data_IF_210854214026
#
_entry.id   IF_210854214026
#
_cell.length_a   1.000
_cell.length_b   1.000
_cell.length_c   1.000
_cell.angle_alpha   90.00
_cell.angle_beta   90.00
_cell.angle_gamma   90.00
#
_symmetry.space_group_name_H-M   'P 1'
#
loop_
_entity.id
_entity.type
_entity.pdbx_description
1 polymer ?
#
# COMPACT_ATOMS: atom_id res chain seq x y z
N UNK A 1 66.64 61.21 16.08
CA UNK A 1 66.88 59.46 16.86
C UNK A 1 65.99 58.77 16.09
N UNK A 2 67.00 58.03 14.75
CA UNK A 2 67.44 56.72 15.01
C UNK A 2 66.81 55.56 15.67
N UNK A 3 66.35 55.00 14.68
CA UNK A 3 66.90 53.92 13.86
C UNK A 3 66.61 52.22 14.56
N UNK A 4 66.63 51.31 13.84
CA UNK A 4 66.66 49.73 14.67
C UNK A 4 65.33 49.17 14.14
N UNK A 5 65.31 48.16 12.95
CA UNK A 5 66.33 46.81 12.46
C UNK A 5 65.63 45.77 13.16
N UNK A 6 64.74 45.00 12.14
CA UNK A 6 64.90 43.84 12.45
C UNK A 6 65.99 42.63 12.01
N UNK A 7 66.29 41.83 13.07
CA UNK A 7 66.22 40.00 12.18
C UNK A 7 65.81 38.84 13.32
N UNK A 8 65.98 37.94 13.07
CA UNK A 8 65.08 36.71 12.10
C UNK A 8 64.86 35.13 13.02
N UNK A 9 64.15 34.73 12.08
CA UNK A 9 63.41 33.38 12.51
C UNK A 9 64.28 32.47 13.29
N UNK A 10 63.20 31.64 14.23
CA UNK A 10 63.74 30.69 14.65
C UNK A 10 62.82 29.80 14.72
N UNK A 11 62.68 28.13 13.78
CA UNK A 11 62.29 27.13 13.79
C UNK A 11 62.22 26.50 14.92
N UNK A 12 60.54 25.75 15.29
CA UNK A 12 60.64 24.21 16.10
C UNK A 12 59.10 23.69 15.23
N UNK A 13 59.54 22.96 14.23
CA UNK A 13 58.47 21.65 14.26
C UNK A 13 57.95 21.03 15.22
N UNK A 14 56.73 21.40 15.53
CA UNK A 14 56.31 20.29 16.34
C UNK A 14 55.31 19.51 15.29
N UNK A 15 55.48 18.17 15.27
CA UNK A 15 55.10 17.29 14.54
C UNK A 15 54.64 16.17 15.46
N UNK A 16 53.05 16.50 16.19
CA UNK A 16 52.36 16.07 16.86
C UNK A 16 51.72 14.72 16.30
N UNK A 17 52.48 13.50 16.19
CA UNK A 17 51.75 12.43 15.65
C UNK A 17 50.65 11.71 15.93
N UNK A 18 49.49 12.09 16.04
CA UNK A 18 48.47 12.20 16.70
C UNK A 18 47.88 10.67 15.66
N UNK A 19 48.59 9.55 16.11
CA UNK A 19 47.83 7.88 15.77
C UNK A 19 46.52 7.58 15.96
N UNK A 20 45.42 8.51 15.16
CA UNK A 20 44.14 8.00 14.98
C UNK A 20 43.94 6.35 15.46
N UNK A 21 43.78 6.11 16.37
CA UNK A 21 43.59 4.33 15.99
C UNK A 21 42.12 4.14 15.67
N UNK A 22 42.44 3.74 14.46
CA UNK A 22 40.94 3.06 13.45
C UNK A 22 40.95 2.22 14.44
N UNK A 23 39.61 2.05 15.26
CA UNK A 23 39.00 1.59 16.22
C UNK A 23 37.70 1.28 15.04
N UNK A 24 37.73 -0.22 14.01
CA UNK A 24 36.65 -0.74 13.25
C UNK A 24 36.07 -1.10 14.87
N UNK A 25 35.39 -0.09 15.09
CA UNK A 25 33.88 -0.94 15.50
C UNK A 25 33.07 -1.62 14.38
N UNK A 26 33.21 -2.91 14.53
CA UNK A 26 32.25 -3.79 13.80
C UNK A 26 31.00 -4.05 14.15
N UNK A 27 30.36 -3.29 13.69
CA UNK A 27 28.45 -3.23 14.23
C UNK A 27 28.19 -4.10 14.22
N UNK A 28 27.54 -4.71 15.47
CA UNK A 28 26.87 -6.20 15.46
C UNK A 28 26.03 -6.53 13.95
N UNK A 29 26.46 -7.20 12.55
CA UNK A 29 25.71 -7.26 12.18
C UNK A 29 24.15 -7.67 12.86
N UNK A 30 23.05 -6.68 12.27
CA UNK A 30 21.38 -6.75 12.59
C UNK A 30 20.91 -8.28 12.19
N UNK A 31 20.36 -8.36 12.69
CA UNK A 31 19.45 -9.94 12.15
C UNK A 31 18.50 -9.25 11.36
N UNK A 32 18.91 -9.90 10.63
CA UNK A 32 17.69 -9.87 9.26
C UNK A 32 16.44 -10.28 10.02
N UNK A 33 15.49 -9.25 10.30
CA UNK A 33 14.14 -9.35 10.74
C UNK A 33 13.84 -10.48 10.64
N UNK A 34 12.85 -11.89 10.96
CA UNK A 34 12.21 -13.32 10.14
C UNK A 34 10.87 -12.70 9.82
N UNK A 35 10.58 -13.19 8.72
CA UNK A 35 9.90 -13.07 7.92
C UNK A 35 8.91 -14.00 8.00
N UNK A 36 7.40 -13.66 8.90
CA UNK A 36 6.97 -15.22 9.13
C UNK A 36 5.75 -15.14 7.97
N UNK A 37 5.20 -16.43 8.02
CA UNK A 37 3.74 -16.87 7.15
C UNK A 37 3.15 -15.96 7.44
N UNK A 38 2.39 -15.85 6.53
CA UNK A 38 1.45 -14.01 6.56
C UNK A 38 0.16 -14.99 6.79
N UNK A 39 -0.76 -14.46 7.87
CA UNK A 39 -2.05 -14.69 8.49
C UNK A 39 -3.24 -14.62 7.81
N UNK A 40 -3.73 -15.62 7.11
CA UNK A 40 -4.68 -15.34 5.90
C UNK A 40 -5.93 -14.34 6.77
N UNK A 41 -6.88 -13.73 5.88
CA UNK A 41 -7.62 -12.99 5.87
C UNK A 41 -8.88 -13.57 6.20
N UNK A 42 -9.70 -13.83 6.74
CA UNK A 42 -11.16 -14.42 6.46
C UNK A 42 -11.87 -13.66 5.77
N UNK A 43 -12.78 -14.07 5.10
CA UNK A 43 -13.49 -13.24 4.19
C UNK A 43 -15.16 -13.79 4.81
N UNK A 44 -16.34 -13.27 5.29
CA UNK A 44 -17.50 -13.33 5.31
C UNK A 44 -18.01 -14.66 4.49
N UNK A 45 -18.42 -15.80 4.79
CA UNK A 45 -19.24 -16.34 4.33
C UNK A 45 -20.66 -16.47 4.22
N UNK A 46 -21.36 -15.24 4.52
CA UNK A 46 -22.77 -14.53 4.33
C UNK A 46 -23.29 -14.91 2.96
N UNK A 47 -24.17 -15.64 2.29
CA UNK A 47 -24.87 -15.08 1.75
C UNK A 47 -26.62 -14.31 1.65
N UNK A 48 -26.32 -13.22 2.23
CA UNK A 48 -27.55 -11.78 2.26
C UNK A 48 -28.56 -12.35 1.07
N UNK A 49 -30.31 -12.28 1.34
CA UNK A 49 -30.56 -12.40 0.49
C UNK A 49 -30.50 -11.19 -0.49
N UNK A 50 -31.40 -11.66 -1.98
CA UNK A 50 -30.71 -10.59 -3.05
C UNK A 50 -31.86 -9.28 -2.95
N UNK A 51 -31.40 -8.52 -3.02
CA UNK A 51 -32.37 -7.47 -3.54
C UNK A 51 -32.16 -6.41 -4.61
N UNK A 52 -32.83 -6.67 -5.35
CA UNK A 52 -33.34 -6.22 -6.86
C UNK A 52 -33.25 -4.90 -7.32
N UNK A 53 -33.78 -4.01 -5.85
CA UNK A 53 -34.20 -2.56 -6.02
C UNK A 53 -33.20 -2.03 -5.26
N UNK A 54 -31.91 -2.20 -4.94
CA UNK A 54 -30.43 -1.76 -3.94
C UNK A 54 -30.25 -0.45 -4.42
N UNK A 55 -30.01 0.19 -5.85
CA UNK A 55 -30.23 1.30 -6.32
C UNK A 55 -31.08 2.56 -5.94
N UNK A 56 -32.24 2.12 -5.53
CA UNK A 56 -33.82 2.43 -5.35
C UNK A 56 -33.56 3.27 -3.95
N UNK A 57 -33.07 2.66 -3.01
CA UNK A 57 -32.94 3.30 -1.93
C UNK A 57 -32.09 4.81 -1.69
N UNK A 58 -32.55 5.08 -1.72
CA UNK A 58 -32.34 6.60 -0.93
C UNK A 58 -31.34 7.13 -0.04
N UNK A 59 -31.40 6.66 1.31
CA UNK A 59 -30.94 6.67 2.37
C UNK A 59 -29.89 5.81 2.38
N UNK A 60 -29.32 5.54 3.13
CA UNK A 60 -28.46 4.73 4.31
C UNK A 60 -28.85 2.70 3.23
N UNK A 61 -27.99 2.38 2.90
CA UNK A 61 -27.81 0.81 3.09
C UNK A 61 -27.84 -0.03 4.57
N UNK A 62 -28.79 -0.27 5.04
CA UNK A 62 -29.16 -0.83 6.47
C UNK A 62 -29.04 -1.99 7.17
N UNK A 63 -29.21 -3.09 5.75
CA UNK A 63 -29.81 -4.17 5.99
C UNK A 63 -28.92 -5.22 5.26
N UNK A 64 -28.53 -6.20 5.22
CA UNK A 64 -28.17 -7.17 4.57
C UNK A 64 -28.21 -7.81 3.27
N UNK A 65 -27.61 -7.11 1.97
CA UNK A 65 -28.51 -7.95 1.11
C UNK A 65 -26.71 -8.29 0.27
N UNK A 66 -27.53 -8.99 -0.85
CA UNK A 66 -26.65 -9.38 -2.25
C UNK A 66 -27.78 -8.46 -3.70
N UNK A 67 -26.48 -7.74 -3.95
CA UNK A 67 -26.95 -6.71 -5.43
C UNK A 67 -26.65 -7.91 -6.51
N UNK A 68 -28.14 -7.87 -7.14
CA UNK A 68 -27.80 -8.69 -8.41
C UNK A 68 -26.74 -8.23 -9.16
N UNK A 69 -26.38 -8.87 -10.26
CA UNK A 69 -25.14 -9.22 -11.23
C UNK A 69 -26.03 -8.00 -12.37
N UNK A 70 -25.10 -6.67 -12.40
CA UNK A 70 -25.92 -5.97 -13.44
C UNK A 70 -24.25 -4.92 -13.75
N UNK A 71 -24.67 -4.04 -15.11
CA UNK A 71 -23.99 -2.96 -15.62
C UNK A 71 -24.48 -1.93 -14.85
N UNK A 72 -24.06 -1.04 -13.43
CA UNK A 72 -24.29 -0.11 -12.69
C UNK A 72 -23.68 1.01 -13.01
N UNK A 73 -24.73 2.51 -13.28
CA UNK A 73 -23.93 4.00 -13.06
C UNK A 73 -24.77 4.66 -11.59
N UNK A 74 -23.23 4.22 -11.21
CA UNK A 74 -23.39 4.74 -9.70
C UNK A 74 -23.56 6.71 -9.60
N UNK A 75 -24.50 7.17 -9.39
CA UNK A 75 -24.77 8.75 -9.81
C UNK A 75 -24.91 9.30 -8.82
N UNK A 76 -24.85 8.50 -7.54
CA UNK A 76 -25.25 9.55 -6.44
C UNK A 76 -24.13 8.48 -5.36
N UNK A 77 -24.09 9.52 -4.10
CA UNK A 77 -23.72 8.80 -3.03
C UNK A 77 -24.39 7.68 -2.15
N UNK A 78 -23.66 6.51 -2.36
CA UNK A 78 -24.26 5.16 -1.60
C UNK A 78 -23.74 5.40 -0.53
N UNK A 79 -23.86 5.17 0.86
CA UNK A 79 -23.26 4.90 1.66
C UNK A 79 -23.89 3.48 2.94
N UNK A 80 -23.09 2.41 3.12
CA UNK A 80 -23.06 1.39 3.58
C UNK A 80 -23.58 0.87 5.21
N UNK A 81 -24.22 0.84 5.81
CA UNK A 81 -24.00 0.71 7.27
C UNK A 81 -24.45 1.93 8.29
N UNK A 82 -24.40 1.96 9.18
CA UNK A 82 -24.12 3.45 10.07
C UNK A 82 -24.09 2.82 11.95
N UNK A 83 -22.50 3.32 12.13
CA UNK A 83 -22.08 3.11 13.35
C UNK A 83 -22.54 3.69 14.48
N UNK A 84 -23.33 5.05 13.90
CA UNK A 84 -24.08 5.41 15.44
C UNK A 84 -25.08 4.55 15.52
N UNK A 85 -26.50 3.94 14.54
CA UNK A 85 -27.50 2.97 14.83
C UNK A 85 -26.81 1.84 15.52
N UNK A 86 -25.23 1.34 15.24
CA UNK A 86 -25.12 -0.06 15.34
C UNK A 86 -25.56 -1.02 14.43
N UNK A 87 -26.02 -0.54 12.75
CA UNK A 87 -26.06 -1.22 11.67
C UNK A 87 -25.04 -1.38 10.76
N UNK A 88 -24.17 -2.86 10.76
CA UNK A 88 -23.26 -3.36 10.24
C UNK A 88 -23.30 -4.13 9.24
N UNK A 89 -24.18 -3.62 8.03
CA UNK A 89 -24.77 -4.83 7.36
C UNK A 89 -23.23 -5.47 6.48
N UNK A 90 -23.49 -6.98 6.34
CA UNK A 90 -22.78 -7.22 5.00
C UNK A 90 -23.35 -7.58 3.96
N UNK A 91 -22.43 -6.74 2.81
CA UNK A 91 -23.25 -6.19 1.56
C UNK A 91 -22.46 -7.59 0.17
N UNK A 92 -22.84 -8.48 -0.59
CA UNK A 92 -22.60 -8.96 -1.63
C UNK A 92 -23.03 -8.30 -2.72
N UNK A 93 -21.83 -7.95 -3.45
CA UNK A 93 -22.40 -7.65 -5.05
C UNK A 93 -21.98 -8.84 -5.95
N UNK A 94 -22.71 -9.29 -6.80
CA UNK A 94 -23.14 -10.68 -7.17
C UNK A 94 -21.85 -10.68 -8.60
N UNK A 95 -21.17 -11.75 -8.40
CA UNK A 95 -20.15 -12.07 -9.88
C UNK A 95 -20.51 -11.37 -11.22
N UNK A 96 -19.91 -10.63 -11.64
CA UNK A 96 -20.35 -9.82 -13.08
C UNK A 96 -20.53 -8.85 -12.98
N UNK A 97 -21.20 -8.30 -11.78
CA UNK A 97 -21.42 -6.94 -12.00
C UNK A 97 -19.78 -6.39 -12.45
N UNK A 98 -20.85 -4.67 -12.92
CA UNK A 98 -20.00 -3.61 -13.74
C UNK A 98 -20.27 -2.52 -13.30
N UNK A 99 -19.31 -1.48 -11.97
CA UNK A 99 -20.27 -0.15 -11.49
C UNK A 99 -19.24 0.35 -12.37
N UNK A 100 -19.72 1.37 -12.64
CA UNK A 100 -19.42 2.87 -12.76
C UNK A 100 -19.62 3.73 -12.13
N UNK A 101 -18.49 4.45 -11.73
CA UNK A 101 -18.57 6.11 -11.03
C UNK A 101 -19.30 6.99 -12.17
N UNK A 102 -19.56 8.47 -11.52
CA UNK A 102 -19.98 9.45 -12.17
C UNK A 102 -19.25 10.37 -10.80
N UNK A 103 -19.26 11.91 -11.73
CA UNK A 103 -18.67 12.83 -10.40
C UNK A 103 -18.89 12.62 -9.31
N UNK A 104 -20.64 12.73 -9.22
CA UNK A 104 -21.12 12.98 -7.77
C UNK A 104 -21.03 10.73 -7.30
N UNK A 105 -20.73 9.93 -7.80
CA UNK A 105 -21.03 8.49 -7.80
C UNK A 105 -19.59 8.46 -6.66
N UNK A 106 -20.38 7.68 -5.51
CA UNK A 106 -19.22 7.39 -4.40
C UNK A 106 -19.84 5.72 -3.51
N UNK A 107 -19.11 5.12 -3.40
CA UNK A 107 -19.82 4.19 -2.29
C UNK A 107 -18.81 3.95 -1.19
N UNK A 108 -19.63 4.51 0.15
CA UNK A 108 -18.90 4.90 1.18
C UNK A 108 -19.44 3.68 2.19
N UNK A 109 -18.57 2.93 3.12
CA UNK A 109 -18.75 2.01 4.10
C UNK A 109 -18.82 2.36 5.71
N UNK A 110 -20.03 3.18 6.03
CA UNK A 110 -20.00 3.83 7.73
C UNK A 110 -20.54 2.67 8.76
N UNK A 111 -20.46 1.40 8.46
CA UNK A 111 -20.74 0.32 9.14
C UNK A 111 -20.66 -0.96 8.23
N UNK A 112 -19.88 -1.58 8.87
CA UNK A 112 -19.69 -3.43 8.30
C UNK A 112 -19.02 -3.28 6.57
N UNK A 113 -19.13 -4.47 6.29
CA UNK A 113 -18.49 -5.20 5.05
C UNK A 113 -19.21 -5.05 3.94
N UNK A 114 -18.30 -5.03 2.51
CA UNK A 114 -18.46 -5.18 1.17
C UNK A 114 -17.77 -6.66 0.91
N UNK A 115 -17.97 -7.33 0.00
CA UNK A 115 -17.95 -8.39 -0.79
C UNK A 115 -18.31 -8.41 -2.10
N UNK A 116 -17.12 -8.26 -2.70
CA UNK A 116 -17.04 -8.49 -4.28
C UNK A 116 -16.53 -9.39 -4.80
N UNK A 117 -16.65 -10.18 -5.92
CA UNK A 117 -15.92 -11.42 -6.47
C UNK A 117 -16.42 -11.00 -7.90
N UNK A 118 -15.49 -11.56 -8.38
CA UNK A 118 -15.35 -11.24 -10.29
C UNK A 118 -16.23 -10.40 -10.45
N UNK A 119 -15.88 -9.35 -10.38
CA UNK A 119 -16.71 -7.62 -10.85
C UNK A 119 -15.86 -6.74 -11.21
N UNK A 120 -16.37 -5.60 -11.61
CA UNK A 120 -15.57 -4.47 -12.52
C UNK A 120 -15.55 -3.18 -12.02
N UNK A 121 -14.68 -2.04 -11.50
CA UNK A 121 -15.62 -1.32 -10.87
C UNK A 121 -14.50 0.03 -11.78
N UNK A 122 -15.17 1.01 -12.59
CA UNK A 122 -14.67 1.80 -13.10
C UNK A 122 -14.79 3.34 -12.67
N UNK A 123 -13.60 4.11 -12.55
CA UNK A 123 -13.97 5.61 -12.25
C UNK A 123 -14.71 5.80 -10.82
N UNK A 124 -14.53 4.78 -9.84
CA UNK A 124 -15.61 4.46 -8.55
C UNK A 124 -14.78 4.65 -7.56
N UNK A 125 -14.89 5.99 -6.36
CA UNK A 125 -14.58 6.26 -5.58
C UNK A 125 -15.44 4.91 -4.32
N UNK A 126 -14.73 3.76 -3.78
CA UNK A 126 -14.94 3.20 -2.92
C UNK A 126 -13.98 3.35 -1.66
N UNK A 127 -14.61 4.01 -0.71
CA UNK A 127 -14.25 4.59 0.83
C UNK A 127 -15.14 3.88 2.05
N UNK A 128 -14.03 3.84 2.63
CA UNK A 128 -14.60 3.49 4.27
C UNK A 128 -14.00 3.59 5.47
N UNK A 129 -14.73 3.77 6.26
CA UNK A 129 -14.95 4.45 7.67
C UNK A 129 -14.17 3.02 8.64
N UNK A 130 -14.21 4.11 9.66
CA UNK A 130 -13.17 2.59 11.05
C UNK A 130 -14.00 1.37 11.41
N UNK A 131 -13.33 0.71 11.05
CA UNK A 131 -13.69 -0.88 11.29
C UNK A 131 -14.60 -1.30 10.10
N UNK A 132 -14.41 -0.88 8.97
CA UNK A 132 -15.44 -1.52 8.08
C UNK A 132 -14.42 -2.19 7.24
N UNK A 133 -14.74 -3.06 6.83
CA UNK A 133 -14.19 -3.85 5.44
C UNK A 133 -14.23 -3.81 3.51
N UNK A 134 -13.79 -3.41 2.86
CA UNK A 134 -14.19 -4.18 1.58
C UNK A 134 -12.95 -5.51 1.38
N UNK A 135 -13.78 -6.55 0.82
CA UNK A 135 -12.98 -8.02 0.16
C UNK A 135 -13.45 -8.15 -1.36
N UNK A 136 -12.29 -7.64 -1.93
CA UNK A 136 -12.23 -8.07 -3.58
C UNK A 136 -11.35 -8.99 -4.17
N UNK A 137 -11.96 -10.01 -4.69
CA UNK A 137 -11.44 -10.78 -5.01
C UNK A 137 -11.86 -11.45 -6.55
N UNK A 138 -10.80 -11.68 -7.24
CA UNK A 138 -10.50 -11.85 -8.59
C UNK A 138 -11.53 -10.27 -9.21
N UNK A 139 -11.52 -9.00 -8.81
CA UNK A 139 -11.62 -8.06 -9.74
C UNK A 139 -10.97 -6.58 -10.27
N UNK A 140 -11.81 -6.32 -10.91
CA UNK A 140 -10.85 -5.23 -12.04
C UNK A 140 -11.04 -3.98 -11.34
N UNK A 141 -10.16 -3.06 -11.43
CA UNK A 141 -9.95 -1.64 -11.10
C UNK A 141 -9.42 -1.02 -12.18
N UNK A 142 -10.48 0.35 -12.81
CA UNK A 142 -10.08 0.92 -13.73
C UNK A 142 -10.16 2.75 -13.42
N UNK A 143 -9.16 3.23 -12.99
CA UNK A 143 -9.31 4.78 -12.18
C UNK A 143 -10.36 4.78 -10.97
N UNK A 144 -10.03 3.64 -10.40
CA UNK A 144 -10.94 3.85 -8.58
C UNK A 144 -9.74 4.55 -8.08
N UNK A 145 -10.45 5.25 -7.58
CA UNK A 145 -9.83 5.49 -5.65
C UNK A 145 -10.20 4.74 -4.16
N UNK A 146 -9.00 4.31 -3.63
CA UNK A 146 -9.65 4.09 -2.02
C UNK A 146 -9.28 5.24 -0.74
N UNK A 147 -10.22 5.36 -0.12
CA UNK A 147 -9.85 6.21 0.61
C UNK A 147 -10.44 5.86 2.25
N UNK A 148 -9.89 6.44 3.27
CA UNK A 148 -10.71 6.42 4.69
C UNK A 148 -11.46 7.58 4.57
N UNK A 149 -12.91 7.68 5.19
CA UNK A 149 -14.04 8.27 4.85
C UNK A 149 -14.68 8.58 6.24
N UNK A 150 -15.48 9.17 7.03
CA UNK A 150 -16.12 9.53 7.97
C UNK A 150 -15.37 10.22 9.46
N UNK A 151 -15.73 10.44 10.61
CA UNK A 151 -15.12 10.84 11.64
C UNK A 151 -14.46 10.35 12.55
N UNK A 152 -14.82 8.88 12.50
CA UNK A 152 -14.01 7.95 13.28
C UNK A 152 -12.72 7.33 13.23
N UNK A 153 -12.24 8.12 14.08
CA UNK A 153 -10.94 7.17 13.95
C UNK A 153 -10.74 6.37 15.29
N UNK A 154 -9.69 5.42 15.23
CA UNK A 154 -9.37 3.95 16.22
C UNK A 154 -8.31 3.29 15.89
N UNK A 155 -7.18 4.04 16.18
CA UNK A 155 -5.73 2.94 16.14
C UNK A 155 -5.32 3.26 14.90
N UNK A 156 -4.20 2.25 14.50
CA UNK A 156 -3.87 2.29 13.27
C UNK A 156 -5.01 1.39 12.33
N UNK A 157 -4.42 1.48 10.66
CA UNK A 157 -5.52 0.66 9.61
C UNK A 157 -7.02 0.95 10.24
N UNK A 158 -7.36 2.00 10.46
CA UNK A 158 -8.89 2.37 10.64
C UNK A 158 -9.84 1.69 9.53
N UNK A 159 -9.73 1.96 8.70
CA UNK A 159 -10.17 1.40 7.19
C UNK A 159 -9.67 0.59 6.73
N UNK A 160 -10.14 -0.44 5.88
CA UNK A 160 -10.15 -1.38 5.84
C UNK A 160 -9.84 -2.29 4.26
N UNK A 161 -8.88 -2.90 3.24
CA UNK A 161 -9.07 -2.96 2.00
C UNK A 161 -8.43 -4.12 1.59
N UNK A 162 -9.04 -5.45 1.52
CA UNK A 162 -8.51 -6.71 0.71
C UNK A 162 -8.39 -6.98 -0.60
N UNK A 163 -7.36 -7.01 -1.33
CA UNK A 163 -7.37 -7.34 -2.65
C UNK A 163 -6.84 -8.95 -3.01
N UNK A 164 -7.46 -9.51 -3.70
CA UNK A 164 -7.06 -10.97 -3.88
C UNK A 164 -7.35 -11.09 -5.58
N UNK A 165 -5.77 -11.39 -6.13
CA UNK A 165 -6.09 -11.98 -7.75
C UNK A 165 -7.17 -10.97 -8.58
N UNK A 166 -6.87 -9.45 -8.02
CA UNK A 166 -7.48 -8.55 -8.73
C UNK A 166 -6.31 -7.79 -9.65
N UNK A 167 -6.84 -6.42 -10.66
CA UNK A 167 -6.12 -5.81 -11.25
C UNK A 167 -6.64 -4.54 -11.11
N UNK A 168 -5.79 -3.75 -11.11
CA UNK A 168 -6.14 -2.41 -10.19
C UNK A 168 -4.69 -1.38 -11.44
N UNK A 169 -5.41 -0.19 -11.92
CA UNK A 169 -5.00 0.42 -12.70
C UNK A 169 -5.36 2.29 -12.53
N UNK A 170 -3.92 2.84 -13.17
CA UNK A 170 -4.21 4.00 -13.29
C UNK A 170 -4.32 4.88 -11.79
N UNK A 171 -5.27 4.41 -10.77
CA UNK A 171 -5.03 5.35 -9.73
C UNK A 171 -5.08 4.28 -8.44
N UNK A 172 -5.00 4.61 -7.47
CA UNK A 172 -5.29 3.76 -6.22
C UNK A 172 -5.38 5.25 -5.16
N UNK A 173 -5.44 4.73 -3.44
CA UNK A 173 -5.16 5.08 -2.02
C UNK A 173 -4.56 6.71 -2.67
N UNK A 174 -4.94 7.68 -2.20
CA UNK A 174 -4.24 8.86 -1.68
C UNK A 174 -5.08 9.97 -0.83
N UNK A 175 -4.78 10.15 0.68
CA UNK A 175 -3.50 9.59 1.14
C UNK A 175 -3.43 8.31 1.69
N UNK A 176 -1.94 7.70 1.74
CA UNK A 176 -1.81 6.73 2.49
C UNK A 176 -1.05 6.77 3.94
N UNK A 177 -1.35 6.81 4.77
CA UNK A 177 -1.05 6.30 6.47
C UNK A 177 -1.38 5.65 6.94
N UNK A 178 -0.87 5.06 8.33
CA UNK A 178 -0.92 4.07 9.43
C UNK A 178 -2.40 4.50 9.91
N UNK A 179 -2.60 5.13 10.10
CA UNK A 179 -4.12 5.70 10.84
C UNK A 179 -4.98 5.45 10.33
N UNK A 180 -5.21 6.04 9.10
CA UNK A 180 -6.32 5.76 8.38
C UNK A 180 -6.60 4.60 7.37
N UNK A 181 -5.56 3.98 7.14
CA UNK A 181 -5.82 3.01 5.67
C UNK A 181 -4.65 1.59 5.83
N UNK A 182 -5.38 0.68 6.28
CA UNK A 182 -4.93 -0.42 5.50
C UNK A 182 -5.51 -1.08 4.78
N UNK A 183 -4.63 -2.09 4.18
CA UNK A 183 -4.69 -2.84 2.89
C UNK A 183 -4.20 -4.06 2.60
N UNK A 184 -4.56 -5.10 2.59
CA UNK A 184 -3.66 -6.13 2.24
C UNK A 184 -3.83 -6.72 0.37
N UNK A 185 -2.80 -6.89 0.04
CA UNK A 185 -2.70 -6.93 -1.56
C UNK A 185 -2.05 -7.91 -1.79
N UNK A 186 -2.81 -9.09 -2.72
CA UNK A 186 -2.17 -10.59 -2.53
C UNK A 186 -2.38 -10.94 -4.33
N UNK A 187 -1.38 -11.15 -5.00
CA UNK A 187 -1.67 -11.89 -6.31
C UNK A 187 -2.17 -10.99 -7.12
N UNK A 188 -2.10 -9.75 -6.95
CA UNK A 188 -2.57 -8.44 -7.78
C UNK A 188 -1.93 -8.39 -9.01
N UNK A 189 -2.41 -7.60 -9.96
CA UNK A 189 -1.35 -6.51 -10.99
C UNK A 189 -1.74 -5.31 -10.91
N UNK A 190 -0.86 -4.44 -10.55
CA UNK A 190 -1.25 -3.31 -10.31
C UNK A 190 -0.36 -2.24 -11.80
N UNK A 191 -1.25 -1.45 -12.60
CA UNK A 191 -0.73 -1.09 -13.34
C UNK A 191 -0.94 0.32 -14.21
N UNK A 192 0.53 1.51 -14.30
CA UNK A 192 0.49 2.40 -14.61
C UNK A 192 0.18 3.48 -13.45
N UNK A 193 0.14 3.22 -12.59
CA UNK A 193 -0.39 3.68 -10.66
C UNK A 193 1.10 4.28 -10.49
N UNK A 194 0.23 5.78 -10.20
CA UNK A 194 1.66 6.29 -9.32
C UNK A 194 1.44 6.62 -8.14
N UNK A 195 2.26 5.67 -7.22
CA UNK A 195 1.65 5.22 -5.35
C UNK A 195 1.92 5.90 -4.35
N UNK A 196 1.35 6.58 -3.81
CA UNK A 196 1.35 7.28 -2.86
C UNK A 196 2.57 6.68 -2.30
N UNK A 197 2.95 7.87 -1.13
CA UNK A 197 3.43 7.86 -0.16
C UNK A 197 3.38 7.49 0.84
N UNK A 198 3.63 5.94 1.83
CA UNK A 198 3.01 5.59 3.25
C UNK A 198 3.40 6.18 4.37
N UNK A 199 2.83 7.47 5.25
CA UNK A 199 3.07 8.29 6.03
C UNK A 199 2.99 7.08 7.98
N UNK A 200 4.33 6.41 7.59
CA UNK A 200 4.21 5.55 9.20
C UNK A 200 3.87 6.43 10.48
N UNK A 201 3.74 7.59 10.50
CA UNK A 201 3.14 8.06 11.43
C UNK A 201 4.29 8.51 12.96
N UNK A 202 5.54 8.57 12.56
CA UNK A 202 6.59 8.02 13.19
C UNK A 202 6.80 6.92 13.98
N UNK A 203 5.96 5.69 13.42
CA UNK A 203 6.40 4.48 14.04
C UNK A 203 7.39 4.01 13.08
N UNK A 204 8.11 2.53 13.90
CA UNK A 204 9.02 2.19 12.86
C UNK A 204 7.96 0.85 12.03
N UNK A 205 8.38 1.15 10.91
CA UNK A 205 7.83 0.35 9.56
C UNK A 205 8.18 -1.51 10.05
N UNK A 206 9.35 -1.83 10.62
CA UNK A 206 9.53 -3.32 11.05
C UNK A 206 8.63 -3.56 11.93
N UNK A 207 7.47 -2.81 12.37
CA UNK A 207 6.97 -3.67 13.59
C UNK A 207 5.79 -4.00 12.73
N UNK A 208 5.73 -3.20 11.11
CA UNK A 208 4.78 -3.24 10.50
C UNK A 208 4.47 -5.04 9.27
N UNK A 209 5.74 -5.35 9.15
CA UNK A 209 6.59 -6.13 8.50
C UNK A 209 5.72 -7.58 7.90
N UNK A 210 4.74 -7.81 9.15
CA UNK A 210 3.91 -9.38 9.40
C UNK A 210 2.58 -8.40 10.19
N UNK A 211 2.54 -7.57 9.84
CA UNK A 211 1.05 -6.83 9.72
C UNK A 211 -0.02 -7.07 9.15
N UNK A 212 -1.04 -8.19 9.44
CA UNK A 212 -1.74 -8.74 8.00
C UNK A 212 -2.92 -7.93 7.64
N UNK A 213 -3.04 -6.77 7.61
CA UNK A 213 -3.68 -5.16 7.17
C UNK A 213 -2.45 -4.48 6.90
N UNK A 214 -1.74 -4.56 6.41
CA UNK A 214 -0.73 -3.52 5.26
C UNK A 214 0.29 -4.35 5.72
N UNK A 215 -0.16 -4.97 3.82
CA UNK A 215 1.29 -5.53 2.54
C UNK A 215 0.73 -5.72 1.88
N UNK A 216 2.13 -5.38 0.30
CA UNK A 216 1.57 -5.91 -0.73
C UNK A 216 1.87 -7.56 -0.84
N UNK A 217 2.03 -8.34 -1.14
CA UNK A 217 2.46 -9.52 -1.68
C UNK A 217 2.50 -10.73 -2.87
N UNK A 218 3.74 -11.22 -3.37
CA UNK A 218 3.22 -11.80 -4.73
C UNK A 218 2.34 -11.28 -6.14
N UNK A 219 2.86 -9.33 -6.27
CA UNK A 219 2.10 -9.35 -6.78
C UNK A 219 2.89 -8.47 -7.81
N UNK A 220 2.69 -7.55 -9.36
CA UNK A 220 3.35 -7.58 -10.18
C UNK A 220 3.28 -6.01 -9.83
N UNK A 221 3.81 -5.52 -10.71
CA UNK A 221 3.79 -3.31 -10.72
C UNK A 221 4.15 -3.58 -12.46
N UNK A 222 3.85 -3.10 -13.07
CA UNK A 222 4.02 -2.50 -14.21
C UNK A 222 3.69 -0.88 -14.81
N UNK A 223 4.98 -0.80 -15.29
CA UNK A 223 5.01 0.68 -15.45
C UNK A 223 5.04 1.67 -14.39
N UNK A 224 4.64 1.39 -12.91
CA UNK A 224 4.52 2.09 -12.07
C UNK A 224 5.69 3.36 -11.56
N UNK A 225 5.13 4.13 -11.19
CA UNK A 225 6.22 4.79 -9.89
C UNK A 225 5.46 4.80 -8.53
N UNK A 226 6.60 4.51 -7.90
CA UNK A 226 6.88 3.52 -6.18
C UNK A 226 7.78 4.75 -5.51
N UNK A 227 6.92 4.91 -4.18
CA UNK A 227 8.13 5.51 -3.81
C UNK A 227 8.74 4.68 -2.30
N UNK A 228 10.03 5.13 -2.29
CA UNK A 228 10.59 3.74 -1.03
C UNK A 228 9.76 3.81 0.05
N UNK A 229 9.03 4.67 0.52
CA UNK A 229 8.24 4.23 1.90
C UNK A 229 6.64 2.96 1.35
N UNK A 230 6.71 3.04 0.41
CA UNK A 230 5.39 2.01 -0.38
C UNK A 230 6.42 0.95 -0.65
N UNK A 231 7.82 0.74 -1.02
CA UNK A 231 8.34 -0.29 -1.29
C UNK A 231 8.49 -1.42 0.25
N UNK A 232 8.63 -0.86 1.09
CA UNK A 232 9.24 -1.17 2.40
C UNK A 232 7.63 -2.50 3.00
N UNK A 233 6.14 -2.03 2.03
CA UNK A 233 5.17 -2.96 2.71
C UNK A 233 4.97 -4.08 1.27
N UNK A 234 6.18 -4.53 0.77
CA UNK A 234 6.08 -5.61 -0.55
C UNK A 234 6.87 -6.67 -0.32
N UNK A 235 6.13 -7.65 -0.76
CA UNK A 235 7.48 -8.90 -0.39
C UNK A 235 7.20 -9.77 -1.94
N UNK A 236 7.74 -10.74 -2.58
CA UNK A 236 7.85 -11.24 -3.54
C UNK A 236 7.12 -10.90 -4.67
N UNK A 237 7.06 -9.28 -4.86
CA UNK A 237 7.20 -8.91 -5.95
C UNK A 237 7.79 -8.66 -6.91
N UNK A 238 7.11 -8.74 -8.15
CA UNK A 238 7.70 -8.19 -9.55
C UNK A 238 7.13 -6.60 -9.43
N UNK A 239 8.93 -6.08 -10.23
CA UNK A 239 8.52 -4.49 -10.64
C UNK A 239 8.93 -4.44 -12.40
N UNK A 240 7.83 -4.33 -12.86
CA UNK A 240 7.93 -4.14 -14.64
C UNK A 240 8.33 -2.64 -15.03
N UNK A 241 9.51 -2.33 -15.46
CA UNK A 241 9.57 -1.21 -16.19
C UNK A 241 9.13 0.14 -15.41
N UNK A 242 8.92 -0.27 -13.92
CA UNK A 242 8.87 0.77 -13.09
C UNK A 242 9.90 1.90 -12.79
N UNK A 243 9.60 3.00 -12.32
CA UNK A 243 10.44 3.96 -11.91
C UNK A 243 10.55 4.25 -9.62
N UNK A 244 11.40 3.85 -9.36
CA UNK A 244 11.61 4.30 -7.70
C UNK A 244 11.97 5.56 -7.37
N UNK A 245 11.08 6.32 -6.74
CA UNK A 245 11.28 7.30 -5.89
C UNK A 245 11.51 7.72 -4.58
N UNK A 246 12.42 8.18 -4.39
CA UNK A 246 13.01 9.00 -3.39
C UNK A 246 11.71 9.67 -2.47
N UNK A 247 11.72 9.04 -0.93
CA UNK A 247 10.48 10.01 -0.53
C UNK A 247 11.06 9.88 1.22
N UNK A 248 12.44 9.90 1.26
CA UNK A 248 13.17 9.34 2.54
C UNK A 248 12.63 10.16 3.83
N UNK A 249 12.61 10.95 3.68
CA UNK A 249 11.82 12.07 4.14
C UNK A 249 10.30 11.69 5.25
N UNK A 250 10.17 10.57 4.72
CA UNK A 250 8.61 10.19 5.17
C UNK A 250 9.00 9.18 6.26
N UNK A 251 10.46 8.47 6.09
CA UNK A 251 10.76 7.46 6.66
C UNK A 251 12.24 8.06 7.49
N UNK A 252 12.24 9.26 7.54
CA UNK A 252 13.65 10.34 8.24
C UNK A 252 13.13 9.73 10.04
N UNK A 253 14.40 9.15 10.97
CA UNK A 253 14.11 9.28 12.38
C UNK A 253 14.11 7.66 12.85
N UNK A 254 13.79 6.78 11.86
CA UNK A 254 13.57 5.46 11.74
C UNK A 254 14.82 4.90 12.03
N UNK A 255 14.71 3.99 13.53
CA UNK A 255 15.87 3.42 13.74
C UNK A 255 16.54 2.10 13.53
N UNK A 256 15.34 0.98 13.05
CA UNK A 256 15.54 -0.36 13.03
C UNK A 256 15.75 -0.57 11.61
N UNK A 257 16.89 -1.39 11.39
CA UNK A 257 17.04 -1.82 10.22
C UNK A 257 15.78 -2.78 9.61
N UNK A 258 16.16 -2.34 8.20
CA UNK A 258 14.71 -3.50 7.14
C UNK A 258 15.53 -3.88 5.46
N UNK A 259 15.29 -4.60 5.24
CA UNK A 259 16.37 -4.78 4.39
C UNK A 259 14.49 -5.51 3.77
N UNK A 260 14.47 -5.34 2.45
CA UNK A 260 13.60 -5.32 0.99
C UNK A 260 14.18 -6.07 -0.17
N UNK A 261 14.25 -7.18 -0.56
CA UNK A 261 14.24 -7.51 -1.75
C UNK A 261 13.27 -6.98 -2.90
N UNK A 262 13.85 -6.51 -4.05
CA UNK A 262 13.19 -5.62 -5.23
C UNK A 262 13.41 -7.09 -6.38
N UNK A 263 12.54 -7.43 -7.00
CA UNK A 263 12.86 -8.23 -8.32
C UNK A 263 12.15 -7.81 -9.13
N UNK A 264 12.99 -7.55 -10.18
CA UNK A 264 13.09 -6.18 -11.08
C UNK A 264 13.36 -6.82 -12.52
N UNK A 265 12.28 -6.14 -13.41
CA UNK A 265 12.38 -6.15 -14.67
C UNK A 265 12.25 -4.77 -16.08
N UNK A 266 13.59 -4.32 -16.32
CA UNK A 266 13.25 -2.91 -16.68
C UNK A 266 13.47 -2.18 -16.30
N UNK A 267 13.64 -1.75 -14.93
CA UNK A 267 12.94 -0.93 -13.92
C UNK A 267 14.35 0.29 -13.64
N UNK A 268 13.90 1.61 -13.46
CA UNK A 268 14.91 2.63 -13.18
C UNK A 268 14.70 2.89 -11.85
N UNK A 269 15.98 3.27 -10.98
CA UNK A 269 15.80 4.13 -9.62
C UNK A 269 16.48 5.46 -9.92
N UNK A 270 15.37 6.47 -9.17
CA UNK A 270 16.09 7.52 -9.11
C UNK A 270 16.29 7.88 -7.80
N UNK A 271 16.43 7.06 -6.53
CA UNK A 271 17.14 7.59 -5.35
C UNK A 271 18.33 8.22 -5.21
N UNK A 272 17.95 9.54 -4.60
CA UNK A 272 19.21 10.04 -4.19
C UNK A 272 19.92 9.65 -2.88
N UNK A 273 19.62 8.46 -2.36
CA UNK A 273 20.27 8.00 -1.25
C UNK A 273 19.19 7.01 -1.05
N UNK A 274 19.92 5.51 -0.10
CA UNK A 274 18.69 5.03 1.19
C UNK A 274 18.99 5.37 2.14
N UNK A 275 18.15 5.72 3.00
CA UNK A 275 18.46 5.76 4.68
C UNK A 275 19.26 4.79 5.46
N UNK A 276 20.25 5.07 6.34
CA UNK A 276 21.42 4.46 6.48
C UNK A 276 20.85 2.98 7.29
N UNK A 277 19.24 3.32 7.55
CA UNK A 277 18.66 1.70 7.81
C UNK A 277 17.86 1.29 7.48
N UNK A 278 17.87 1.14 5.91
CA UNK A 278 16.91 0.64 4.62
C UNK A 278 18.17 -0.08 3.42
N UNK A 279 17.97 -1.69 3.19
CA UNK A 279 18.68 -1.86 2.83
C UNK A 279 17.71 -2.59 1.05
N UNK A 280 17.62 -1.88 0.06
CA UNK A 280 17.04 -2.10 -0.88
C UNK A 280 18.25 -3.15 -1.72
N UNK A 281 17.93 -4.65 -1.78
CA UNK A 281 18.31 -5.36 -2.52
C UNK A 281 17.61 -6.00 -4.52
N UNK A 282 18.05 -5.07 -4.70
CA UNK A 282 17.87 -5.61 -6.14
C UNK A 282 18.05 -6.46 -7.09
N UNK A 283 16.93 -7.23 -7.64
CA UNK A 283 17.35 -8.56 -8.27
C UNK A 283 17.05 -8.90 -9.51
N UNK A 284 17.17 -9.36 -10.54
CA UNK A 284 16.33 -10.42 -10.98
C UNK A 284 15.17 -10.55 -11.17
N UNK A 285 14.05 -10.42 -11.93
CA UNK A 285 13.04 -11.07 -11.54
C UNK A 285 13.02 -12.13 -12.05
N UNK A 286 13.80 -13.40 -12.57
CA UNK A 286 13.94 -14.96 -12.88
C UNK A 286 14.53 -15.31 -10.99
N UNK A 287 15.44 -14.67 -10.31
CA UNK A 287 15.95 -14.99 -9.39
C UNK A 287 14.51 -15.66 -8.21
N UNK A 288 13.00 -14.68 -8.87
CA UNK A 288 12.44 -15.03 -7.37
C UNK A 288 11.71 -16.84 -7.88
N UNK A 289 11.95 -17.82 -6.81
CA UNK A 289 11.80 -18.99 -7.19
C UNK A 289 10.55 -19.61 -5.95
N UNK A 290 9.95 -20.21 -6.51
CA UNK A 290 8.37 -20.84 -5.55
C UNK A 290 7.40 -20.36 -5.47
N UNK A 291 7.72 -19.25 -6.16
CA UNK A 291 6.12 -18.24 -5.95
C UNK A 291 5.66 -17.61 -7.51
N UNK A 292 4.53 -17.85 -7.43
CA UNK A 292 3.73 -17.47 -8.98
C UNK A 292 3.42 -16.39 -8.91
N UNK A 293 4.09 -15.04 -9.17
CA UNK A 293 3.42 -14.01 -9.51
C UNK A 293 2.37 -13.98 -10.69
N UNK A 294 1.22 -13.43 -10.78
CA UNK A 294 0.46 -13.46 -11.46
C UNK A 294 0.89 -12.17 -12.69
N UNK A 295 0.45 -12.54 -14.02
CA UNK A 295 0.29 -11.51 -15.22
C UNK A 295 -0.97 -10.85 -15.16
N UNK A 296 -1.29 -9.87 -15.72
CA UNK A 296 -2.96 -9.31 -16.32
C UNK A 296 -3.57 -10.45 -17.61
N UNK A 297 -2.66 -11.15 -18.13
CA UNK A 297 -3.19 -11.90 -18.74
C UNK A 297 -4.10 -13.49 -18.26
N UNK A 298 -3.34 -13.89 -16.92
CA UNK A 298 -3.54 -14.45 -16.51
C UNK A 298 -4.89 -14.62 -15.40
N UNK A 299 -4.80 -13.12 -15.30
CA UNK A 299 -6.05 -12.69 -14.21
C UNK A 299 -6.98 -12.33 -14.86
N UNK A 300 -7.64 -11.91 -16.01
CA UNK A 300 -8.61 -11.48 -16.87
C UNK A 300 -9.73 -12.20 -17.15
N UNK A 301 -9.14 -13.62 -17.33
CA UNK A 301 -10.78 -15.13 -17.32
C UNK A 301 -11.33 -15.19 -16.41
N UNK A 302 -10.67 -14.27 -14.91
CA UNK A 302 -11.36 -14.43 -13.97
C UNK A 302 -12.36 -13.21 -13.72
N UNK A 303 -12.18 -12.29 -14.35
CA UNK A 303 -12.86 -10.70 -14.19
C UNK A 303 -14.17 -10.51 -15.33
N UNK A 304 -15.34 -10.42 -14.62
CA UNK A 304 -16.56 -9.80 -15.13
C UNK A 304 -16.14 -9.34 -16.65
N UNK A 305 -16.82 -9.71 -17.40
CA UNK A 305 -16.73 -9.38 -19.32
C UNK A 305 -17.06 -7.88 -19.56
#
# INVERSE_FOLDING_TARGET
MISGETPPALWSNFRTSCRVALVAFALPFAMAQELKPLEAVEVPADAPPENKAAFDIKDRWLEPMTIPAGKERVHSHIVIGDRMKKKWPTMVIAPGSVWTGTKSGRVEISGGNVIARKCRFLQLPLEVDHACRYYFINCGFDDCRFGKTGVWYGGDLAGKYYFESCIIRKNFANPLNLTDTGFRIQNCVLEGIEMPSMDYRKKEPVNYVNEKWLRVSQSRFVKCTIPVSFLLLTRECIFEGCTFTDDSEKIEGMSKPIEVDLYVKDSKSKLKGSPANITLNLKPDTELKDVTVPTTASLLPGLAP
#
